data_IF_008181948747
#
_entry.id   IF_008181948747
#
_cell.length_a   1.000
_cell.length_b   1.000
_cell.length_c   1.000
_cell.angle_alpha   90.00
_cell.angle_beta   90.00
_cell.angle_gamma   90.00
#
_symmetry.space_group_name_H-M   'P 1'
#
loop_
_entity.id
_entity.type
_entity.pdbx_description
1 polymer ?
#
# COMPACT_ATOMS: atom_id res chain seq x y z
N UNK A 1 3.16 -17.62 -4.18
CA UNK A 1 4.17 -17.31 -4.91
C UNK A 1 5.18 -18.93 -4.74
N UNK A 2 5.79 -18.88 -5.94
CA UNK A 2 6.38 -19.80 -6.30
C UNK A 2 8.14 -19.65 -6.80
N UNK A 3 9.14 -20.33 -5.64
CA UNK A 3 10.63 -20.27 -6.38
C UNK A 3 10.71 -18.94 -7.17
N UNK A 4 10.42 -17.90 -6.10
CA UNK A 4 10.22 -16.64 -6.27
C UNK A 4 12.00 -15.85 -6.14
N UNK A 5 12.68 -15.15 -7.23
CA UNK A 5 13.85 -14.63 -7.35
C UNK A 5 13.63 -13.30 -7.78
N UNK A 6 14.59 -12.51 -6.96
CA UNK A 6 14.44 -10.76 -7.44
C UNK A 6 15.75 -10.09 -7.17
N UNK A 7 16.10 -9.32 -8.28
CA UNK A 7 17.16 -8.55 -7.67
C UNK A 7 16.67 -7.03 -8.48
N UNK A 8 16.76 -5.77 -8.10
CA UNK A 8 16.67 -4.71 -8.57
C UNK A 8 17.70 -4.47 -10.17
N UNK A 9 16.77 -3.90 -10.83
CA UNK A 9 17.82 -3.73 -12.48
C UNK A 9 19.22 -2.58 -12.19
N UNK A 10 19.01 -1.75 -10.66
CA UNK A 10 20.34 -1.06 -10.55
C UNK A 10 21.34 -1.38 -10.43
N UNK A 11 20.95 -3.12 -9.71
CA UNK A 11 22.31 -3.81 -9.03
C UNK A 11 21.79 -5.43 -9.44
N UNK A 12 22.49 -5.82 -10.61
CA UNK A 12 21.04 -7.45 -10.73
C UNK A 12 22.51 -8.56 -10.40
N UNK A 13 23.29 -8.23 -10.08
CA UNK A 13 24.09 -8.93 -9.33
C UNK A 13 23.79 -9.47 -7.79
N UNK A 14 23.03 -8.83 -7.01
CA UNK A 14 22.80 -8.64 -5.97
C UNK A 14 21.28 -8.84 -5.79
N UNK A 15 21.21 -10.28 -5.55
CA UNK A 15 19.95 -11.22 -5.10
C UNK A 15 19.65 -10.31 -4.01
N UNK A 16 18.28 -9.62 -4.56
CA UNK A 16 17.30 -9.47 -2.92
C UNK A 16 16.89 -10.77 -2.25
N UNK A 17 15.98 -11.58 -3.49
CA UNK A 17 14.91 -12.64 -2.94
C UNK A 17 15.69 -13.96 -3.77
N UNK A 18 15.73 -15.17 -3.04
CA UNK A 18 16.19 -16.08 -3.95
C UNK A 18 15.34 -17.58 -3.66
N UNK A 19 14.84 -17.61 -4.55
CA UNK A 19 13.92 -18.64 -4.47
C UNK A 19 13.12 -18.68 -3.57
N UNK A 20 12.16 -17.81 -3.22
CA UNK A 20 11.27 -17.84 -2.32
C UNK A 20 9.87 -18.55 -2.68
N UNK A 21 9.31 -19.71 -1.47
CA UNK A 21 7.58 -19.61 -1.90
C UNK A 21 6.94 -19.41 -0.76
N UNK A 22 6.03 -19.11 -0.97
CA UNK A 22 4.95 -18.45 0.17
C UNK A 22 3.61 -18.37 -0.38
N UNK A 23 2.98 -18.45 0.78
CA UNK A 23 1.28 -18.98 0.16
C UNK A 23 0.59 -17.67 1.13
N UNK A 24 0.10 -17.07 0.89
CA UNK A 24 -1.16 -16.02 1.57
C UNK A 24 -2.33 -16.50 1.98
N UNK A 25 -2.89 -17.00 2.64
CA UNK A 25 -4.28 -17.52 2.63
C UNK A 25 -5.35 -16.34 2.39
N UNK A 26 -6.41 -16.40 1.96
CA UNK A 26 -7.77 -15.38 2.38
C UNK A 26 -8.25 -15.89 3.88
N UNK A 27 -8.54 -14.75 4.44
CA UNK A 27 -9.34 -14.88 5.87
C UNK A 27 -7.93 -15.07 6.80
N UNK A 28 -6.79 -14.81 6.26
CA UNK A 28 -5.60 -15.17 7.32
C UNK A 28 -4.70 -14.08 7.64
N UNK A 29 -4.59 -13.58 8.55
CA UNK A 29 -3.30 -12.23 8.62
C UNK A 29 -1.88 -13.34 8.78
N UNK A 30 -0.72 -12.86 7.93
CA UNK A 30 0.45 -14.06 8.09
C UNK A 30 1.62 -12.48 8.20
N UNK A 31 2.11 -12.63 8.88
CA UNK A 31 3.16 -11.90 9.67
C UNK A 31 4.87 -11.93 8.72
N UNK A 32 5.38 -11.31 8.10
CA UNK A 32 6.50 -11.71 7.45
C UNK A 32 7.62 -11.11 8.24
N UNK A 33 8.93 -12.12 9.00
CA UNK A 33 9.56 -11.43 10.10
C UNK A 33 10.65 -12.17 9.39
N UNK A 34 12.01 -10.94 9.51
CA UNK A 34 13.41 -11.40 9.33
C UNK A 34 14.55 -10.43 9.32
N UNK A 35 15.45 -9.56 9.74
CA UNK A 35 16.45 -8.96 9.89
C UNK A 35 16.28 -7.43 8.65
N UNK A 36 16.10 -6.82 9.36
CA UNK A 36 16.30 -5.12 8.45
C UNK A 36 17.54 -5.48 7.10
N UNK A 37 16.58 -4.89 6.06
CA UNK A 37 17.51 -5.59 4.77
C UNK A 37 17.41 -6.52 4.12
N UNK A 38 16.53 -7.64 5.21
CA UNK A 38 16.19 -8.86 4.40
C UNK A 38 14.97 -9.27 3.03
N UNK A 39 14.74 -7.89 2.55
CA UNK A 39 13.75 -7.82 1.56
C UNK A 39 12.12 -7.78 1.73
N UNK A 40 11.73 -7.59 2.77
CA UNK A 40 10.41 -7.45 3.04
C UNK A 40 9.67 -6.57 2.42
N UNK A 41 10.05 -5.41 2.86
CA UNK A 41 9.83 -4.57 1.84
C UNK A 41 10.00 -4.49 0.10
N UNK A 42 10.77 -5.32 -0.09
CA UNK A 42 10.77 -5.52 -1.68
C UNK A 42 9.82 -6.52 -1.92
N UNK A 43 9.24 -7.43 -1.03
CA UNK A 43 8.52 -8.64 -1.34
C UNK A 43 7.00 -7.72 -1.64
N UNK A 44 6.58 -6.75 -0.58
CA UNK A 44 5.50 -6.49 -0.47
C UNK A 44 5.34 -5.14 -1.65
N UNK A 45 6.53 -4.45 -2.10
CA UNK A 45 6.49 -3.75 -3.90
C UNK A 45 6.81 -4.69 -4.66
N UNK A 46 6.58 -6.08 -5.07
CA UNK A 46 6.44 -7.20 -5.63
C UNK A 46 5.06 -7.40 -5.77
N UNK A 47 4.28 -7.74 -4.40
CA UNK A 47 3.20 -7.87 -4.26
C UNK A 47 1.89 -6.29 -5.06
N UNK A 48 2.49 -5.39 -5.10
CA UNK A 48 1.98 -4.78 -4.99
C UNK A 48 2.05 -4.03 -7.00
N UNK A 49 2.91 -5.12 -7.48
CA UNK A 49 3.24 -4.84 -9.23
C UNK A 49 4.01 -3.38 -9.36
N UNK A 50 4.85 -3.43 -8.19
CA UNK A 50 5.61 -2.35 -8.76
C UNK A 50 6.99 -2.71 -9.44
N UNK A 51 7.49 -3.92 -9.07
CA UNK A 51 8.41 -4.48 -9.77
C UNK A 51 7.73 -5.77 -10.53
N UNK A 52 8.63 -6.51 -11.56
CA UNK A 52 8.46 -7.42 -12.24
C UNK A 52 9.34 -8.73 -11.64
N UNK A 53 8.95 -10.01 -11.16
CA UNK A 53 9.78 -10.66 -10.80
C UNK A 53 10.90 -11.50 -11.49
N UNK A 54 11.97 -11.36 -11.46
CA UNK A 54 13.09 -11.55 -12.19
C UNK A 54 13.03 -13.89 -13.08
N UNK A 55 12.42 -14.10 -11.55
CA UNK A 55 11.95 -15.46 -12.18
C UNK A 55 10.61 -15.99 -13.07
N UNK A 56 10.46 -14.46 -14.02
CA UNK A 56 9.29 -14.81 -14.57
C UNK A 56 7.85 -14.55 -13.92
N UNK A 57 7.01 -14.86 -14.97
CA UNK A 57 5.28 -13.84 -14.35
C UNK A 57 4.91 -15.39 -13.33
N UNK A 58 4.75 -16.75 -14.16
CA UNK A 58 4.20 -17.53 -13.17
C UNK A 58 4.41 -17.85 -11.33
N UNK A 59 5.93 -17.25 -11.23
CA UNK A 59 6.42 -17.35 -10.14
C UNK A 59 5.29 -16.41 -9.15
N UNK A 60 4.61 -15.50 -9.27
CA UNK A 60 4.04 -14.28 -8.71
C UNK A 60 2.41 -14.51 -8.71
N UNK A 61 1.39 -15.32 -8.46
CA UNK A 61 0.09 -14.84 -8.70
C UNK A 61 -0.84 -14.76 -7.47
N UNK A 62 -2.20 -14.24 -7.99
CA UNK A 62 -2.78 -13.61 -7.90
C UNK A 62 -4.20 -14.40 -7.58
N UNK A 63 -4.99 -15.36 -6.66
CA UNK A 63 -6.40 -16.18 -7.09
C UNK A 63 -5.63 -16.99 -8.24
N UNK A 64 -4.59 -17.71 -7.85
CA UNK A 64 -3.89 -18.46 -9.19
C UNK A 64 -3.76 -17.91 -10.87
N UNK A 65 -4.23 -16.78 -10.63
CA UNK A 65 -3.58 -16.12 -12.19
C UNK A 65 -2.47 -15.26 -11.91
N UNK A 66 -1.44 -15.54 -12.75
CA UNK A 66 -0.51 -14.44 -13.08
C UNK A 66 -0.34 -13.61 -13.27
N UNK A 67 0.63 -12.51 -12.74
CA UNK A 67 0.78 -11.25 -12.25
C UNK A 67 0.50 -10.33 -14.01
N UNK A 68 1.06 -11.24 -15.14
CA UNK A 68 1.23 -10.57 -16.25
C UNK A 68 -0.25 -11.01 -17.07
N UNK A 69 -1.41 -11.31 -16.43
CA UNK A 69 -2.62 -11.19 -16.93
C UNK A 69 -3.12 -10.89 -16.17
N UNK A 70 -2.79 -9.99 -15.55
CA UNK A 70 -4.26 -8.96 -14.30
C UNK A 70 -3.44 -7.73 -15.12
N UNK A 71 -4.41 -6.52 -15.05
CA UNK A 71 -3.99 -5.07 -15.21
C UNK A 71 -3.61 -5.13 -13.31
N UNK A 72 -2.75 -3.72 -13.58
CA UNK A 72 -2.55 -3.26 -12.04
C UNK A 72 -3.41 -2.34 -11.43
N UNK A 73 -4.41 -1.40 -12.51
CA UNK A 73 -5.51 -0.98 -11.25
C UNK A 73 -6.86 -1.92 -10.50
N UNK A 74 -6.76 -3.33 -11.45
CA UNK A 74 -7.60 -4.05 -11.26
C UNK A 74 -6.86 -4.92 -9.64
N UNK A 75 -5.61 -5.43 -9.44
CA UNK A 75 -5.29 -5.58 -9.18
C UNK A 75 -5.16 -4.77 -7.62
N UNK A 76 -4.63 -3.40 -7.59
CA UNK A 76 -4.68 -2.44 -6.84
C UNK A 76 -6.09 -2.19 -6.16
N UNK A 77 -7.29 -1.98 -6.94
CA UNK A 77 -8.54 -1.94 -6.65
C UNK A 77 -8.83 -2.62 -5.10
N UNK A 78 -8.54 -4.50 -4.84
CA UNK A 78 -8.36 -5.24 -4.15
C UNK A 78 -7.35 -5.06 -2.98
N UNK A 79 -6.33 -4.12 -2.99
CA UNK A 79 -5.00 -4.39 -2.57
C UNK A 79 -5.01 -2.87 -1.60
N UNK A 80 -4.46 -2.66 -0.25
CA UNK A 80 -4.48 -1.19 0.75
C UNK A 80 -2.65 -1.62 0.89
N UNK A 81 -2.12 -0.30 1.33
CA UNK A 81 -0.89 -0.52 1.70
C UNK A 81 -0.92 1.10 2.93
N UNK A 82 -0.42 0.40 3.66
CA UNK A 82 -0.13 1.01 4.87
C UNK A 82 1.66 1.20 5.06
N UNK A 83 2.14 2.61 4.10
CA UNK A 83 3.32 2.58 4.11
C UNK A 83 4.55 2.75 5.65
N UNK A 84 5.46 2.64 5.62
CA UNK A 84 6.13 2.62 6.99
C UNK A 84 6.42 4.47 7.09
N UNK A 85 6.36 4.97 5.77
CA UNK A 85 6.62 6.39 5.51
C UNK A 85 5.63 6.77 4.87
N UNK A 86 4.39 7.30 5.44
CA UNK A 86 3.03 8.18 4.80
C UNK A 86 3.33 9.15 4.15
N UNK A 87 2.78 9.16 2.58
CA UNK A 87 2.76 10.53 1.98
C UNK A 87 1.73 11.01 1.72
N UNK A 88 1.54 12.56 2.39
CA UNK A 88 0.47 13.77 2.13
C UNK A 88 0.27 14.48 0.87
N UNK A 89 -0.73 14.56 0.32
CA UNK A 89 -0.35 15.63 -0.75
C UNK A 89 -0.58 17.03 -0.31
N UNK A 90 -0.51 17.89 -1.25
CA UNK A 90 -0.88 19.71 -0.35
C UNK A 90 -2.37 19.77 -0.93
N UNK A 91 -2.92 19.27 0.10
CA UNK A 91 -4.24 19.04 -0.01
C UNK A 91 -5.09 19.20 1.14
N UNK A 92 -6.32 19.44 1.42
CA UNK A 92 -7.04 19.38 2.04
C UNK A 92 -6.91 17.79 3.09
N UNK A 93 -7.35 17.69 4.47
CA UNK A 93 -7.35 16.56 5.14
C UNK A 93 -8.47 15.40 4.50
N UNK A 94 -9.76 16.12 4.13
CA UNK A 94 -10.57 15.07 3.25
C UNK A 94 -10.37 14.45 2.18
N UNK A 95 -9.64 15.37 1.67
CA UNK A 95 -9.22 15.11 -0.03
C UNK A 95 -7.64 13.78 0.24
N UNK A 96 -6.96 14.09 0.87
CA UNK A 96 -5.60 13.02 1.36
C UNK A 96 -6.85 11.67 1.70
N UNK A 97 -7.87 11.97 2.62
CA UNK A 97 -8.57 10.59 3.28
C UNK A 97 -8.97 10.00 1.92
N UNK A 98 -10.26 10.65 1.22
CA UNK A 98 -10.84 10.25 -0.04
C UNK A 98 -9.81 9.94 -1.02
N UNK A 99 -8.89 10.09 -1.20
CA UNK A 99 -7.68 9.90 -2.70
C UNK A 99 -7.33 8.50 -2.96
N UNK A 100 -7.68 7.47 -2.07
CA UNK A 100 -7.73 6.29 -2.54
C UNK A 100 -8.79 5.69 -2.80
N UNK A 101 -10.16 6.67 -3.41
CA UNK A 101 -11.37 6.13 -3.64
C UNK A 101 -11.38 7.29 -5.02
N UNK A 102 -12.18 6.40 -6.32
CA UNK A 102 -12.61 6.86 -7.24
C UNK A 102 -13.54 8.46 -7.31
N UNK A 103 -13.60 8.70 -7.89
CA UNK A 103 -14.68 10.21 -7.63
C UNK A 103 -16.11 9.75 -7.64
N UNK A 104 -16.41 8.47 -8.12
CA UNK A 104 -17.49 8.27 -8.23
C UNK A 104 -18.41 7.31 -7.24
N UNK A 105 -17.25 6.56 -6.30
CA UNK A 105 -17.40 6.22 -5.14
C UNK A 105 -18.79 6.56 -4.21
N UNK A 106 -19.50 5.83 -4.08
CA UNK A 106 -20.25 5.58 -3.08
C UNK A 106 -19.64 6.18 -1.65
N UNK A 107 -18.70 5.87 -1.17
CA UNK A 107 -18.11 6.60 0.03
C UNK A 107 -17.17 7.62 0.23
N UNK A 108 -17.55 8.46 -1.00
CA UNK A 108 -17.32 9.73 -0.43
C UNK A 108 -18.02 11.00 0.20
N UNK A 109 -18.67 10.34 0.29
CA UNK A 109 -19.66 11.12 1.60
C UNK A 109 -19.27 11.86 3.09
N UNK A 110 -19.15 13.39 3.12
CA UNK A 110 -18.75 13.70 4.54
C UNK A 110 -19.00 12.63 5.73
N UNK A 111 -20.10 11.87 5.52
CA UNK A 111 -20.30 10.90 6.56
C UNK A 111 -19.78 10.02 6.92
N UNK A 112 -19.07 9.15 5.62
CA UNK A 112 -17.94 8.27 5.52
C UNK A 112 -16.64 8.80 5.91
N UNK A 113 -17.03 9.90 5.60
CA UNK A 113 -14.83 10.79 5.77
C UNK A 113 -15.16 10.66 7.27
N UNK A 114 -15.85 11.21 8.41
CA UNK A 114 -16.10 10.77 9.46
C UNK A 114 -16.12 9.72 10.26
N UNK A 115 -16.72 8.54 9.25
CA UNK A 115 -16.71 7.50 10.01
C UNK A 115 -15.28 6.94 9.78
N UNK A 116 -14.69 7.16 9.01
CA UNK A 116 -13.09 6.65 8.74
C UNK A 116 -12.03 7.22 9.51
N UNK A 117 -11.99 8.61 9.71
CA UNK A 117 -11.18 9.45 11.33
C UNK A 117 -11.74 8.72 12.39
N UNK A 118 -13.18 8.50 12.57
CA UNK A 118 -12.88 7.75 13.81
C UNK A 118 -12.99 6.62 14.07
N UNK A 119 -13.15 5.54 13.00
CA UNK A 119 -12.54 4.27 12.76
C UNK A 119 -10.91 4.08 12.97
N UNK A 120 -10.36 5.16 12.57
CA UNK A 120 -8.84 5.58 12.64
C UNK A 120 -8.29 6.02 13.96
N UNK A 121 -9.06 6.35 14.54
CA UNK A 121 -8.85 6.69 16.12
C UNK A 121 -8.32 8.19 16.12
N UNK A 122 -8.69 9.15 14.93
CA UNK A 122 -8.53 10.09 14.84
C UNK A 122 -9.58 11.45 14.73
N UNK A 123 -10.37 11.20 15.63
CA UNK A 123 -11.55 12.16 16.08
C UNK A 123 -11.36 13.25 16.68
N UNK A 124 -10.27 13.31 17.60
CA UNK A 124 -9.73 14.24 18.74
C UNK A 124 -8.93 14.89 17.90
N UNK A 125 -7.65 14.70 16.97
CA UNK A 125 -7.11 15.15 16.28
C UNK A 125 -7.60 16.16 15.22
N UNK A 126 -8.44 15.62 14.70
CA UNK A 126 -9.10 16.41 13.82
C UNK A 126 -10.19 17.20 14.49
N UNK A 127 -10.56 17.82 15.57
CA UNK A 127 -11.39 18.43 16.27
C UNK A 127 -10.35 19.80 16.77
N UNK A 128 -9.19 19.35 16.98
CA UNK A 128 -8.12 20.37 16.79
C UNK A 128 -7.26 21.32 16.03
N UNK A 129 -7.96 20.68 14.53
CA UNK A 129 -7.28 21.50 13.84
C UNK A 129 -7.91 22.73 13.45
N UNK A 130 -7.34 23.94 12.78
CA UNK A 130 -8.13 25.22 12.59
C UNK A 130 -9.58 24.43 11.71
N UNK A 131 -9.59 24.19 11.11
CA UNK A 131 -10.78 24.23 10.28
C UNK A 131 -10.99 22.41 9.86
N UNK A 132 -10.88 21.28 10.39
CA UNK A 132 -11.12 20.59 10.83
C UNK A 132 -10.67 19.48 9.61
N UNK A 133 -11.80 19.19 8.98
CA UNK A 133 -11.56 18.46 7.54
C UNK A 133 -11.02 19.00 6.48
N UNK A 134 -10.91 20.60 6.62
CA UNK A 134 -10.61 21.35 5.72
C UNK A 134 -9.49 21.83 5.58
N UNK A 135 -8.82 21.47 6.69
CA UNK A 135 -7.54 22.44 6.89
C UNK A 135 -6.83 21.42 5.89
N UNK A 136 -5.48 22.02 5.51
CA UNK A 136 -4.77 22.20 4.06
C UNK A 136 -3.43 21.66 4.86
N UNK A 137 -2.85 20.20 4.38
CA UNK A 137 -1.82 19.29 4.61
C UNK A 137 -0.70 19.97 3.87
N UNK A 138 0.37 20.59 4.41
CA UNK A 138 1.24 21.30 3.34
C UNK A 138 2.47 20.42 2.69
N UNK A 139 3.20 20.42 2.19
CA UNK A 139 4.32 19.49 1.14
C UNK A 139 4.96 18.16 2.52
N UNK A 140 4.50 16.93 2.10
CA UNK A 140 4.88 15.88 2.94
C UNK A 140 4.23 15.92 4.43
N UNK A 141 3.40 16.51 4.72
CA UNK A 141 2.65 16.43 5.78
C UNK A 141 2.96 16.54 7.45
N UNK A 142 4.35 17.97 7.19
CA UNK A 142 5.20 18.21 7.99
C UNK A 142 4.65 19.02 9.28
N UNK A 143 3.42 19.76 9.16
CA UNK A 143 2.60 19.85 10.03
C UNK A 143 1.54 18.53 10.98
N UNK A 144 1.67 17.36 10.70
CA UNK A 144 1.44 16.47 11.17
C UNK A 144 2.87 15.48 11.90
N UNK A 145 2.61 14.86 13.28
CA UNK A 145 3.43 13.54 13.36
C UNK A 145 3.06 12.83 13.25
N UNK A 146 3.98 11.84 13.04
CA UNK A 146 3.46 10.19 12.54
C UNK A 146 3.15 9.52 13.82
#
# INVERSE_FOLDING_TARGET
>A
MTNLSFAYLSQPHTPILQNISLAFRAGTCTALVGPSGSGKTTLASLLLGLYTPNSGPSSLTFAHQPLANLTLPDLRAHMALVPQFPALFPASLAQNILYGLAPSSPFTSRANILRAVSAAGLTDFVARLPEGLETQIGEGGRALSG
#
